data_IF_021536970499
#
_entry.id   IF_021536970499
#
_cell.length_a   1.000
_cell.length_b   1.000
_cell.length_c   1.000
_cell.angle_alpha   90.00
_cell.angle_beta   90.00
_cell.angle_gamma   90.00
#
_symmetry.space_group_name_H-M   'P 1'
#
loop_
_entity.id
_entity.type
_entity.pdbx_description
1 polymer ?
#
# COMPACT_ATOMS: atom_id res chain seq x y z
N UNK A 1 7.41 4.55 -13.98
CA UNK A 1 7.17 4.89 -13.59
C UNK A 1 5.49 4.86 -13.57
N UNK A 2 4.45 4.20 -12.94
CA UNK A 2 3.07 4.28 -13.37
C UNK A 2 2.72 5.20 -12.08
N UNK A 3 2.62 6.76 -12.08
CA UNK A 3 2.37 7.72 -11.54
C UNK A 3 0.40 7.44 -11.24
N UNK A 4 -0.35 6.56 -10.39
CA UNK A 4 -1.57 6.70 -10.56
C UNK A 4 -1.69 7.99 -9.55
N UNK A 5 -1.96 9.07 -10.23
CA UNK A 5 -2.32 10.45 -9.58
C UNK A 5 -3.73 10.15 -8.89
N UNK A 6 -3.92 9.24 -8.04
CA UNK A 6 -5.07 9.29 -6.91
C UNK A 6 -5.28 9.96 -6.74
N UNK A 7 -5.46 11.26 -6.55
CA UNK A 7 -6.31 11.97 -5.18
C UNK A 7 -4.97 12.51 -4.02
N UNK A 8 -3.94 12.67 -4.91
CA UNK A 8 -3.04 13.19 -3.89
C UNK A 8 -3.09 14.80 -4.04
N UNK A 9 -3.82 15.18 -4.44
CA UNK A 9 -4.41 16.74 -4.28
C UNK A 9 -5.21 17.05 -2.96
N UNK A 10 -6.28 16.18 -2.62
CA UNK A 10 -7.17 16.19 -1.49
C UNK A 10 -6.54 15.89 -0.23
N UNK A 11 -5.84 14.70 -0.38
CA UNK A 11 -4.85 14.09 0.96
C UNK A 11 -3.67 15.37 0.88
N UNK A 12 -3.50 16.73 0.40
CA UNK A 12 -2.46 17.50 0.81
C UNK A 12 -3.03 18.24 0.91
N UNK A 13 -4.42 19.48 0.48
CA UNK A 13 -5.16 20.34 0.78
C UNK A 13 -6.19 20.24 1.50
N UNK A 14 -6.47 18.73 2.05
CA UNK A 14 -8.07 18.97 2.27
C UNK A 14 -9.34 18.35 1.56
N UNK A 15 -10.36 18.34 1.26
CA UNK A 15 -11.10 18.29 0.72
C UNK A 15 -12.60 19.79 1.68
N UNK A 16 -12.62 20.38 0.27
CA UNK A 16 -13.60 21.86 0.42
C UNK A 16 -14.66 21.42 -0.19
N UNK A 17 -16.03 21.26 0.61
CA UNK A 17 -17.39 21.01 0.01
C UNK A 17 -17.82 21.44 -1.12
N UNK A 18 -17.23 22.82 -1.41
CA UNK A 18 -17.81 23.61 -2.26
C UNK A 18 -16.78 23.59 -3.77
N UNK A 19 -16.27 23.15 -3.76
CA UNK A 19 -14.87 22.61 -4.85
C UNK A 19 -15.67 21.06 -5.18
N UNK A 20 -15.97 20.56 -4.96
CA UNK A 20 -16.48 19.41 -5.63
C UNK A 20 -17.60 19.12 -6.40
N UNK A 21 -17.57 18.01 -7.24
CA UNK A 21 -18.53 18.01 -8.01
C UNK A 21 -19.99 17.32 -7.96
N UNK A 22 -20.87 17.05 -8.26
CA UNK A 22 -22.04 16.96 -7.45
C UNK A 22 -22.02 15.36 -7.42
N UNK A 23 -21.37 14.29 -7.94
CA UNK A 23 -21.39 13.15 -8.17
C UNK A 23 -20.21 13.12 -6.46
N UNK A 24 -19.45 13.77 -6.39
CA UNK A 24 -18.23 13.94 -5.37
C UNK A 24 -19.34 14.63 -4.22
N UNK A 25 -20.05 15.46 -4.09
CA UNK A 25 -20.99 15.59 -2.95
C UNK A 25 -21.60 14.64 -2.13
N UNK A 26 -22.53 13.98 -3.18
CA UNK A 26 -23.12 12.66 -3.09
C UNK A 26 -22.34 11.79 -2.16
N UNK A 27 -21.33 11.41 -2.54
CA UNK A 27 -19.99 10.32 -1.72
C UNK A 27 -19.78 11.49 -0.69
N UNK A 28 -19.56 12.59 -0.54
CA UNK A 28 -19.09 13.46 0.90
C UNK A 28 -19.82 13.10 1.68
N UNK A 29 -21.49 13.86 1.71
CA UNK A 29 -22.62 13.68 2.03
C UNK A 29 -22.69 12.52 2.92
N UNK A 30 -22.79 11.12 2.44
CA UNK A 30 -23.11 10.04 2.83
C UNK A 30 -21.82 9.42 3.90
N UNK A 31 -20.69 10.24 3.54
CA UNK A 31 -19.21 9.42 4.68
C UNK A 31 -19.29 10.89 5.52
N UNK A 32 -19.49 11.84 5.68
CA UNK A 32 -19.39 12.80 6.75
C UNK A 32 -20.57 12.75 7.47
N UNK A 33 -21.60 13.42 6.50
CA UNK A 33 -22.72 13.66 7.53
C UNK A 33 -22.91 12.34 9.08
N UNK A 34 -22.87 13.62 10.03
CA UNK A 34 -22.83 12.95 11.03
C UNK A 34 -24.71 12.31 11.78
N UNK A 35 -24.53 12.04 13.06
CA UNK A 35 -25.81 11.63 13.56
C UNK A 35 -26.41 12.31 14.06
N UNK A 36 -26.26 13.76 13.62
CA UNK A 36 -26.97 14.93 13.82
C UNK A 36 -27.39 15.39 12.51
N UNK A 37 -26.93 14.86 11.55
CA UNK A 37 -27.14 15.34 10.43
C UNK A 37 -26.29 16.63 10.11
N UNK A 38 -25.47 17.48 10.58
CA UNK A 38 -24.70 18.47 10.36
C UNK A 38 -23.42 17.51 9.37
N UNK A 39 -23.31 18.25 8.00
CA UNK A 39 -21.86 18.12 7.42
C UNK A 39 -21.10 19.20 7.52
N UNK A 40 -19.72 18.55 7.68
CA UNK A 40 -18.23 19.37 7.90
C UNK A 40 -18.54 20.49 6.72
N UNK A 41 -18.09 21.83 6.01
CA UNK A 41 -17.72 22.31 4.91
C UNK A 41 -16.31 22.17 4.65
N UNK A 42 -15.52 21.60 5.58
CA UNK A 42 -14.11 21.12 5.36
C UNK A 42 -13.86 19.81 6.19
N UNK A 43 -13.23 19.10 5.37
CA UNK A 43 -12.28 17.60 6.18
C UNK A 43 -10.82 18.27 5.92
N UNK A 44 -10.17 18.49 6.99
CA UNK A 44 -9.07 18.71 6.99
C UNK A 44 -7.81 17.43 6.91
N UNK A 45 -6.27 17.90 6.33
CA UNK A 45 -5.34 16.41 5.56
C UNK A 45 -5.36 15.43 7.38
N UNK A 46 -5.73 16.07 8.29
CA UNK A 46 -5.59 15.45 9.39
C UNK A 46 -6.92 14.24 9.60
N UNK A 47 -7.91 14.44 9.42
CA UNK A 47 -9.24 13.69 9.28
C UNK A 47 -8.93 12.82 7.80
N UNK A 48 -8.45 13.10 6.96
CA UNK A 48 -8.22 12.47 5.38
C UNK A 48 -7.37 10.84 5.57
N UNK A 49 -6.45 11.23 6.59
CA UNK A 49 -5.81 10.53 7.33
C UNK A 49 -6.18 9.06 7.82
N UNK A 50 -7.65 9.44 8.74
CA UNK A 50 -8.70 8.38 9.16
C UNK A 50 -8.81 8.08 7.88
N UNK A 51 -9.61 8.84 7.36
CA UNK A 51 -10.21 8.19 5.90
C UNK A 51 -9.07 7.11 4.84
N UNK A 52 -7.94 7.40 5.09
CA UNK A 52 -6.96 6.68 4.43
C UNK A 52 -6.81 4.89 4.44
N UNK A 53 -7.87 5.03 5.92
CA UNK A 53 -7.90 3.22 6.15
C UNK A 53 -9.27 2.87 5.69
N UNK A 54 -10.09 4.23 4.67
CA UNK A 54 -10.75 3.30 4.13
C UNK A 54 -10.84 1.62 3.42
N UNK A 55 -11.44 0.31 3.97
CA UNK A 55 -11.55 -0.32 2.74
C UNK A 55 -11.80 0.03 1.20
N UNK A 56 -12.15 1.07 0.92
CA UNK A 56 -12.38 0.89 -0.39
C UNK A 56 -11.23 1.75 -1.20
N UNK A 57 -10.51 2.66 -0.20
CA UNK A 57 -9.19 2.74 -0.85
C UNK A 57 -7.92 2.00 -0.96
N UNK A 58 -8.21 0.83 0.11
CA UNK A 58 -7.13 -0.05 0.39
C UNK A 58 -7.32 -0.39 -0.91
N UNK A 59 -8.94 -1.48 -0.95
CA UNK A 59 -9.15 -2.21 -2.42
C UNK A 59 -9.12 -1.48 -3.32
N UNK A 60 -8.94 -0.41 -3.92
CA UNK A 60 -8.57 0.38 -5.43
C UNK A 60 -6.93 0.17 -5.00
N UNK A 61 -6.20 0.59 -4.10
CA UNK A 61 -4.61 0.36 -4.11
C UNK A 61 -4.03 -1.63 -4.71
N UNK A 62 -4.70 -2.09 -3.65
CA UNK A 62 -4.88 -3.61 -3.89
C UNK A 62 -5.05 -4.17 -5.66
N UNK A 63 -5.93 -3.48 -5.92
CA UNK A 63 -6.79 -3.78 -7.38
C UNK A 63 -6.03 -3.39 -8.31
N UNK A 64 -4.90 -2.29 -8.44
CA UNK A 64 -4.18 -2.04 -9.27
C UNK A 64 -2.91 -2.10 -9.01
N UNK A 65 -1.95 -2.64 -7.94
CA UNK A 65 -1.11 -3.28 -7.41
C UNK A 65 -1.95 -4.69 -8.07
N UNK A 66 -1.98 -5.31 -7.53
CA UNK A 66 -2.52 -7.20 -8.93
C UNK A 66 -3.03 -6.91 -10.24
N UNK A 67 -3.55 -5.79 -10.84
CA UNK A 67 -3.71 -5.43 -11.76
C UNK A 67 -2.49 -5.33 -12.84
N UNK A 68 -1.93 -3.45 -12.38
CA UNK A 68 -0.93 -2.91 -13.11
C UNK A 68 0.31 -3.20 -12.50
N UNK A 69 0.44 -4.12 -11.53
CA UNK A 69 1.98 -4.14 -10.94
C UNK A 69 2.77 -5.15 -11.53
N UNK A 70 4.07 -4.88 -11.73
CA UNK A 70 5.27 -5.50 -12.50
C UNK A 70 5.15 -7.11 -12.06
N UNK A 71 4.97 -7.68 -13.06
CA UNK A 71 5.04 -8.96 -12.70
C UNK A 71 6.07 -10.12 -13.46
N UNK A 72 6.39 -11.47 -13.12
CA UNK A 72 6.93 -12.62 -13.27
C UNK A 72 5.93 -13.57 -13.76
N UNK A 73 7.28 -14.75 -14.25
CA UNK A 73 6.51 -15.99 -14.94
C UNK A 73 5.93 -14.87 -16.22
N UNK A 74 5.33 -14.44 -17.14
CA UNK A 74 5.28 -13.93 -18.24
C UNK A 74 3.54 -13.79 -18.32
N UNK A 75 3.97 -12.74 -16.68
CA UNK A 75 2.35 -12.11 -16.39
C UNK A 75 1.48 -12.53 -15.72
N UNK A 76 2.19 -14.10 -14.93
CA UNK A 76 1.29 -14.77 -14.15
C UNK A 76 0.65 -14.48 -13.30
N UNK A 77 2.18 -14.17 -12.52
CA UNK A 77 2.35 -14.00 -11.26
C UNK A 77 2.85 -12.36 -10.56
N UNK A 78 2.50 -12.10 -10.06
CA UNK A 78 2.84 -10.13 -9.11
C UNK A 78 4.41 -10.61 -8.80
N UNK A 79 5.12 -10.00 -9.01
CA UNK A 79 6.49 -9.66 -8.66
C UNK A 79 6.63 -9.12 -6.97
N UNK A 80 7.66 -9.89 -6.33
CA UNK A 80 7.61 -9.52 -5.14
C UNK A 80 7.71 -7.70 -4.94
N UNK A 81 6.82 -7.78 -3.78
CA UNK A 81 5.96 -6.47 -3.66
C UNK A 81 6.03 -6.05 -2.15
N UNK A 82 6.46 -4.70 -1.59
CA UNK A 82 6.16 -3.87 -0.67
C UNK A 82 5.17 -2.97 -0.46
N UNK A 83 4.50 -3.33 0.69
CA UNK A 83 3.29 -2.07 1.27
C UNK A 83 4.24 -1.74 2.03
N UNK A 84 3.91 -0.52 2.73
CA UNK A 84 4.67 0.35 3.15
C UNK A 84 3.13 0.91 3.80
N UNK A 85 2.72 0.57 5.08
CA UNK A 85 1.94 0.74 6.31
C UNK A 85 1.81 1.84 7.19
N UNK A 86 1.06 2.46 7.99
CA UNK A 86 1.45 3.75 8.41
C UNK A 86 1.83 2.96 9.84
N UNK A 87 1.27 2.37 10.31
CA UNK A 87 1.20 1.39 11.80
C UNK A 87 0.89 0.22 11.34
N UNK A 88 1.11 -0.56 12.82
CA UNK A 88 0.60 -2.04 12.86
C UNK A 88 -0.70 -2.55 12.68
N UNK A 89 -1.88 -1.64 13.43
CA UNK A 89 -3.23 -1.83 12.78
C UNK A 89 -4.06 -1.48 11.26
N UNK A 90 -3.08 -0.88 10.96
CA UNK A 90 -3.65 -0.55 8.78
C UNK A 90 -2.66 -1.84 8.47
N UNK A 91 -1.44 -2.04 9.09
CA UNK A 91 -0.82 -3.34 8.34
C UNK A 91 -1.87 -4.50 8.23
N UNK A 92 -2.48 -4.98 9.47
CA UNK A 92 -3.31 -6.23 9.64
C UNK A 92 -4.63 -5.82 9.05
N UNK A 93 -5.16 -4.85 8.69
CA UNK A 93 -6.63 -4.58 7.87
C UNK A 93 -6.14 -4.70 5.73
N UNK A 94 -5.21 -3.69 6.33
CA UNK A 94 -4.72 -4.38 4.15
C UNK A 94 -4.31 -5.55 4.36
N UNK A 95 -4.11 -6.40 5.04
CA UNK A 95 -3.89 -8.08 4.84
C UNK A 95 -4.92 -8.75 5.01
N UNK A 96 -6.40 -8.15 6.12
CA UNK A 96 -7.85 -8.19 6.00
C UNK A 96 -8.36 -8.57 4.66
N UNK A 97 -7.96 -7.26 4.29
CA UNK A 97 -8.71 -6.61 3.19
C UNK A 97 -8.09 -7.64 1.94
N UNK A 98 -6.61 -8.16 1.50
CA UNK A 98 -5.87 -8.79 0.50
C UNK A 98 -6.98 -10.05 0.83
N UNK A 99 -6.96 -10.89 1.61
CA UNK A 99 -7.14 -11.99 2.00
C UNK A 99 -8.76 -12.32 1.22
N UNK A 100 -9.34 -11.58 1.34
CA UNK A 100 -10.71 -11.21 1.65
C UNK A 100 -11.43 -11.02 -0.24
N UNK A 101 -10.69 -10.29 -0.43
CA UNK A 101 -10.83 -9.68 -2.01
C UNK A 101 -10.43 -10.46 -3.08
N UNK A 102 -8.91 -11.40 -2.66
CA UNK A 102 -8.00 -12.70 -3.04
C UNK A 102 -8.23 -13.69 -2.48
N UNK A 103 -9.12 -14.92 -2.04
CA UNK A 103 -8.79 -16.07 -1.30
C UNK A 103 -8.30 -16.99 -1.36
N UNK A 104 -8.47 -16.87 -2.85
CA UNK A 104 -7.50 -17.95 -3.82
C UNK A 104 -5.72 -17.97 -3.79
N UNK A 105 -5.70 -16.56 -3.07
CA UNK A 105 -4.06 -16.15 -2.66
C UNK A 105 -3.62 -15.96 -1.36
N UNK A 106 -4.29 -17.36 -0.34
CA UNK A 106 -3.92 -16.89 0.92
C UNK A 106 -2.64 -17.32 1.07
N UNK A 107 -1.93 -16.37 1.94
CA UNK A 107 -0.89 -17.03 2.34
C UNK A 107 0.31 -16.06 1.54
N UNK A 108 -0.30 -15.58 0.09
CA UNK A 108 0.43 -14.70 -0.60
C UNK A 108 0.84 -13.12 -0.09
N UNK A 109 0.50 -12.40 0.89
CA UNK A 109 0.72 -11.20 1.67
C UNK A 109 0.76 -12.28 3.35
N UNK A 110 1.88 -11.14 3.55
CA UNK A 110 1.73 -11.30 4.77
C UNK A 110 2.42 -10.10 6.07
N UNK A 111 2.05 -9.84 6.80
CA UNK A 111 2.77 -8.63 7.79
C UNK A 111 3.70 -9.04 8.25
N UNK A 112 4.61 -7.92 8.10
CA UNK A 112 6.48 -8.31 8.67
C UNK A 112 6.58 -6.65 9.08
N UNK A 113 6.30 -6.84 10.78
CA UNK A 113 6.85 -5.96 11.42
C UNK A 113 7.20 -6.05 12.23
N UNK A 114 7.95 -4.94 14.04
CA UNK A 114 8.66 -4.69 14.74
C UNK A 114 7.61 -5.85 15.85
N UNK A 115 6.31 -6.37 15.62
CA UNK A 115 5.36 -6.46 16.41
C UNK A 115 5.39 -8.37 16.63
N UNK A 116 6.61 -8.72 15.18
CA UNK A 116 6.37 -10.63 15.06
C UNK A 116 7.55 -11.07 15.74
N UNK A 117 7.35 -12.31 16.49
CA UNK A 117 7.87 -12.96 17.39
C UNK A 117 8.70 -13.70 16.48
N UNK A 118 8.82 -13.95 15.28
CA UNK A 118 9.87 -14.24 14.00
C UNK A 118 10.08 -13.73 13.11
N UNK A 119 10.75 -11.77 13.29
CA UNK A 119 10.54 -11.38 12.26
C UNK A 119 11.70 -11.04 11.14
N UNK A 120 12.53 -11.80 12.14
CA UNK A 120 13.84 -12.41 11.11
C UNK A 120 13.59 -13.29 10.04
N UNK A 121 13.20 -14.20 10.57
CA UNK A 121 12.30 -15.81 9.54
C UNK A 121 11.37 -15.19 8.59
N UNK A 122 10.62 -14.40 8.83
CA UNK A 122 9.15 -13.87 7.94
C UNK A 122 10.32 -12.85 6.59
N UNK A 123 11.13 -12.75 6.92
CA UNK A 123 12.01 -11.66 6.40
C UNK A 123 12.93 -12.57 5.25
N UNK A 124 13.76 -13.57 5.89
CA UNK A 124 14.67 -14.44 4.83
C UNK A 124 13.33 -15.23 4.10
N UNK A 125 11.90 -15.64 4.89
CA UNK A 125 11.19 -16.32 3.80
C UNK A 125 10.38 -15.15 2.47
N UNK A 126 10.72 -14.07 2.97
CA UNK A 126 10.48 -12.71 1.87
C UNK A 126 11.22 -12.68 0.86
N UNK A 127 12.76 -13.07 1.41
CA UNK A 127 14.21 -12.88 0.57
C UNK A 127 14.04 -13.86 -0.31
N UNK A 128 13.63 -15.12 -0.53
CA UNK A 128 13.68 -16.01 -0.99
C UNK A 128 12.66 -16.33 -2.33
N UNK A 129 13.24 -15.41 -3.55
CA UNK A 129 12.06 -15.86 -4.88
C UNK A 129 11.15 -16.54 -5.28
N UNK A 130 11.73 -18.32 -4.53
CA UNK A 130 10.57 -19.21 -5.32
C UNK A 130 9.59 -19.61 -3.55
N UNK A 131 9.58 -18.80 -2.59
CA UNK A 131 8.47 -18.95 -1.36
C UNK A 131 8.07 -17.42 -1.34
N UNK A 132 6.65 -17.70 -0.46
CA UNK A 132 5.84 -17.13 0.01
C UNK A 132 6.25 -16.51 1.09
N UNK A 133 5.99 -15.39 1.41
CA UNK A 133 5.21 -13.95 0.71
C UNK A 133 5.37 -13.53 -0.33
N UNK A 134 4.56 -13.44 -1.04
CA UNK A 134 4.85 -12.59 -2.77
C UNK A 134 4.95 -11.25 -2.19
N UNK A 135 4.16 -10.50 -0.80
CA UNK A 135 3.41 -9.65 -0.77
C UNK A 135 4.12 -9.48 0.62
N UNK A 136 5.05 -8.11 0.92
CA UNK A 136 5.23 -8.01 1.90
C UNK A 136 4.83 -6.46 2.27
N UNK A 137 3.67 -6.90 3.95
CA UNK A 137 3.03 -5.32 4.40
C UNK A 137 4.00 -4.83 5.90
N UNK A 138 4.45 -4.25 5.73
CA UNK A 138 5.90 -3.30 6.57
C UNK A 138 5.41 -2.47 7.24
N UNK A 139 5.69 -1.62 8.62
CA UNK A 139 5.35 -0.90 9.08
C UNK A 139 6.68 -0.18 9.40
N UNK A 140 7.73 0.32 9.60
CA UNK A 140 9.12 0.32 9.50
C UNK A 140 10.40 -0.20 9.00
N UNK A 141 9.88 -1.60 9.17
CA UNK A 141 11.22 -2.70 8.99
C UNK A 141 11.63 -3.07 7.81
N UNK A 142 11.36 -2.82 6.60
CA UNK A 142 11.58 -2.83 5.41
C UNK A 142 12.28 -1.68 4.56
N UNK A 143 12.17 -0.56 5.29
CA UNK A 143 12.59 0.77 5.06
C UNK A 143 14.06 0.62 5.15
N UNK A 144 15.10 -0.38 6.20
CA UNK A 144 16.37 0.10 6.21
C UNK A 144 16.91 -1.36 6.41
N UNK A 145 17.97 -1.90 5.90
CA UNK A 145 18.85 -3.33 6.08
C UNK A 145 18.37 -4.44 5.81
N UNK A 146 17.61 -4.51 4.73
CA UNK A 146 17.14 -5.70 4.28
C UNK A 146 17.55 -5.93 2.69
N UNK A 147 17.92 -7.02 2.52
CA UNK A 147 18.66 -7.23 0.75
C UNK A 147 17.72 -8.06 0.39
N UNK A 148 16.22 -7.21 -0.12
CA UNK A 148 15.51 -8.01 -1.22
C UNK A 148 16.20 -7.47 -2.49
N UNK A 149 16.78 -8.63 -4.06
CA UNK A 149 16.66 -7.33 -4.81
C UNK A 149 15.91 -7.96 -5.43
N UNK A 150 14.97 -8.67 -5.69
CA UNK A 150 13.57 -9.27 -6.41
C UNK A 150 12.33 -8.11 -6.38
N UNK A 151 12.34 -7.34 -5.57
CA UNK A 151 11.62 -6.43 -5.19
C UNK A 151 11.24 -5.65 -6.79
N UNK A 152 9.80 -5.48 -7.16
CA UNK A 152 9.75 -5.08 -8.30
C UNK A 152 8.23 -3.81 -7.62
N UNK A 153 7.77 -3.81 -7.01
CA UNK A 153 6.85 -2.99 -6.54
C UNK A 153 6.59 -2.36 -5.50
N UNK A 154 6.64 -1.34 -5.24
CA UNK A 154 6.83 -0.43 -3.89
C UNK A 154 5.11 0.52 -4.19
N UNK A 155 4.62 0.47 -2.97
CA UNK A 155 3.53 0.78 -2.56
C UNK A 155 3.51 1.54 -1.47
N UNK A 156 2.82 2.69 -1.41
CA UNK A 156 3.18 3.82 0.06
C UNK A 156 1.75 4.12 0.27
N UNK A 157 1.14 3.90 1.41
CA UNK A 157 0.27 4.30 2.02
C UNK A 157 0.51 5.12 3.24
N UNK A 158 1.87 5.22 3.31
CA UNK A 158 2.13 6.26 4.49
C UNK A 158 2.93 7.62 3.93
N UNK A 159 2.97 9.10 4.45
CA UNK A 159 3.58 10.06 3.99
C UNK A 159 5.03 9.75 4.61
N UNK A 160 5.71 10.16 3.27
CA UNK A 160 7.26 10.28 4.01
C UNK A 160 7.82 10.95 3.86
N UNK A 161 8.37 11.88 4.87
CA UNK A 161 8.57 13.23 4.98
C UNK A 161 10.25 13.63 5.18
N UNK A 162 10.89 12.49 5.36
CA UNK A 162 12.14 12.41 4.78
C UNK A 162 12.85 12.02 3.11
N UNK A 163 13.61 13.62 2.88
CA UNK A 163 14.10 12.72 1.28
C UNK A 163 14.63 11.33 1.51
N UNK A 164 15.88 11.24 2.71
CA UNK A 164 16.99 10.71 2.84
C UNK A 164 16.05 9.26 3.09
N UNK A 165 15.29 8.95 3.92
CA UNK A 165 14.09 7.85 3.87
C UNK A 165 13.69 7.39 2.36
N UNK A 166 12.76 8.59 1.86
CA UNK A 166 11.96 8.00 0.68
C UNK A 166 12.84 7.43 -0.20
N UNK A 167 14.10 8.06 -0.26
CA UNK A 167 15.50 7.48 -1.24
C UNK A 167 15.94 6.09 -1.03
N UNK A 168 16.08 5.66 0.09
CA UNK A 168 15.96 4.63 1.15
C UNK A 168 15.14 3.26 0.82
N UNK A 169 14.02 3.73 0.65
CA UNK A 169 12.60 3.28 0.16
C UNK A 169 12.25 2.68 -0.87
N UNK A 170 13.02 3.60 -1.89
CA UNK A 170 12.76 3.45 -2.95
C UNK A 170 13.91 2.39 -4.01
N UNK A 171 15.51 2.46 -3.46
CA UNK A 171 16.28 2.04 -3.34
C UNK A 171 16.02 0.19 -3.13
N UNK A 172 15.10 -0.29 -2.63
CA UNK A 172 15.00 -1.98 -2.16
C UNK A 172 14.14 -2.08 -3.69
N UNK A 173 13.55 -1.23 -4.48
CA UNK A 173 12.46 -1.72 -6.03
C UNK A 173 14.01 -1.25 -7.21
N UNK A 174 15.08 -0.95 -7.04
CA UNK A 174 15.76 -0.52 -8.17
C UNK A 174 17.08 -1.29 -7.99
N UNK A 175 17.40 -2.06 -7.86
CA UNK A 175 18.02 -3.06 -7.50
C UNK A 175 18.50 -3.98 -8.63
N UNK A 176 19.56 -3.88 -9.48
CA UNK A 176 19.76 -4.79 -10.52
C UNK A 176 19.09 -6.40 -10.36
N UNK A 177 18.36 -7.44 -10.41
CA UNK A 177 18.07 -7.92 -10.21
C UNK A 177 18.11 -9.29 -12.32
N UNK A 178 18.72 -9.44 -13.00
CA UNK A 178 19.41 -10.11 -14.39
C UNK A 178 18.39 -10.90 -14.08
N UNK A 179 17.77 -11.38 -15.46
CA UNK A 179 16.71 -12.56 -15.44
C UNK A 179 15.32 -12.28 -14.58
N UNK A 180 15.33 -11.72 -13.99
CA UNK A 180 14.12 -11.63 -12.86
C UNK A 180 12.43 -11.63 -13.83
N UNK A 181 12.62 -10.86 -14.87
CA UNK A 181 11.48 -10.35 -15.73
C UNK A 181 11.92 -11.13 -17.10
N UNK A 182 11.20 -12.23 -17.36
CA UNK A 182 11.30 -12.91 -18.64
C UNK A 182 12.95 -12.90 -19.32
N UNK A 183 13.76 -13.54 -18.43
CA UNK A 183 15.04 -13.61 -19.02
C UNK A 183 15.84 -12.12 -19.35
N UNK A 184 15.16 -10.96 -19.05
CA UNK A 184 15.47 -9.71 -19.48
C UNK A 184 16.72 -9.30 -18.00
#
# INVERSE_FOLDING_TARGET
FVSVETTLKFIQQGIVYDELTDEEKEEYEAKFTDEDGNLPECVMPSALNEWGFNEDTIRKVLNTLMTDGLKIDYGSKIGKSIIFAKNHTHAEKILEIFNREYPHLYGYAKVIDNYMTYAQSAIDEFSDPQKLPQIAISVDMLDTGIDVPDVLNLVFFKKVMSKAKFWQMIGRGTRLCPGLIDGK
#
